data_IF_503012230662
#
_entry.id   IF_503012230662
#
_cell.length_a   1.000
_cell.length_b   1.000
_cell.length_c   1.000
_cell.angle_alpha   90.00
_cell.angle_beta   90.00
_cell.angle_gamma   90.00
#
_symmetry.space_group_name_H-M   'P 1'
#
loop_
_entity.id
_entity.type
_entity.pdbx_description
1 polymer ?
#
# COMPACT_ATOMS: atom_id res chain seq x y z
N UNK A 1 22.50 -47.95 0.81
CA UNK A 1 21.73 -48.01 1.92
C UNK A 1 20.84 -48.62 1.02
N UNK A 2 20.09 -50.15 1.70
CA UNK A 2 19.60 -50.85 1.87
C UNK A 2 18.04 -50.49 0.73
N UNK A 3 17.86 -51.39 -0.11
CA UNK A 3 16.80 -51.30 -0.94
C UNK A 3 16.16 -52.45 -0.95
N UNK A 4 14.81 -52.54 -1.77
CA UNK A 4 14.16 -53.65 -2.68
C UNK A 4 14.89 -54.77 -3.14
N UNK A 5 15.91 -54.26 -3.91
CA UNK A 5 16.86 -54.83 -4.64
C UNK A 5 17.74 -55.61 -3.67
N UNK A 6 18.58 -55.10 -2.85
CA UNK A 6 19.18 -55.74 -2.05
C UNK A 6 18.04 -56.75 -1.25
N UNK A 7 17.17 -56.72 -1.00
CA UNK A 7 16.03 -57.69 -0.41
C UNK A 7 15.77 -59.23 -1.63
N UNK A 8 15.89 -58.56 -2.75
CA UNK A 8 15.79 -59.53 -4.12
C UNK A 8 16.80 -60.42 -3.97
N UNK A 9 18.33 -59.81 -4.10
CA UNK A 9 19.70 -60.64 -4.02
C UNK A 9 19.71 -61.28 -2.82
N UNK A 10 19.26 -61.16 -1.69
CA UNK A 10 19.44 -61.70 -0.43
C UNK A 10 18.58 -63.07 -0.90
N UNK A 11 16.77 -62.78 -1.08
CA UNK A 11 16.49 -63.81 -1.44
C UNK A 11 16.57 -64.65 -2.33
N UNK A 12 17.34 -64.36 -3.30
CA UNK A 12 18.39 -65.28 -4.07
C UNK A 12 19.44 -66.09 -3.68
N UNK A 13 20.00 -65.13 -3.07
CA UNK A 13 20.77 -66.22 -2.10
C UNK A 13 20.63 -66.81 -1.16
N UNK A 14 19.65 -66.82 -0.17
CA UNK A 14 18.96 -67.81 0.76
C UNK A 14 18.69 -68.57 -0.22
N UNK A 15 17.85 -68.77 -1.51
CA UNK A 15 17.12 -69.40 -2.49
C UNK A 15 18.26 -70.32 -2.62
N UNK A 16 19.10 -70.14 -2.97
CA UNK A 16 20.65 -71.01 -3.71
C UNK A 16 20.95 -72.35 -2.23
N UNK A 17 21.38 -71.50 -1.22
CA UNK A 17 21.63 -72.00 -0.21
C UNK A 17 20.52 -73.55 0.51
N UNK A 18 19.37 -72.68 0.56
CA UNK A 18 17.73 -73.96 0.91
C UNK A 18 18.30 -74.73 -0.36
N UNK A 19 18.34 -74.54 -1.61
CA UNK A 19 18.31 -75.96 -2.70
C UNK A 19 19.59 -76.72 -2.49
N UNK A 20 20.62 -76.37 -1.68
CA UNK A 20 21.46 -77.25 -1.99
C UNK A 20 21.07 -78.09 -0.56
N UNK A 21 20.89 -78.01 0.56
CA UNK A 21 20.13 -78.62 1.49
C UNK A 21 19.29 -79.39 1.43
N UNK A 22 18.13 -78.83 0.15
CA UNK A 22 17.34 -79.87 -0.56
C UNK A 22 17.89 -81.47 -1.08
N UNK A 23 18.81 -80.54 -1.76
CA UNK A 23 19.60 -81.59 -2.82
C UNK A 23 20.61 -83.27 -1.57
N UNK A 24 20.69 -82.45 -0.84
CA UNK A 24 21.74 -83.45 0.11
C UNK A 24 21.05 -84.05 1.23
N UNK A 25 19.42 -83.31 1.86
CA UNK A 25 18.73 -84.10 3.01
C UNK A 25 17.51 -84.50 2.36
N UNK A 26 16.61 -83.41 1.53
CA UNK A 26 15.22 -84.25 0.46
C UNK A 26 14.67 -82.80 1.01
N UNK A 27 13.30 -82.24 0.85
CA UNK A 27 12.32 -81.33 0.75
C UNK A 27 11.75 -81.10 2.32
N UNK A 28 11.64 -82.43 2.91
CA UNK A 28 11.01 -82.20 4.09
C UNK A 28 11.48 -81.58 5.18
N UNK A 29 12.95 -81.48 5.55
CA UNK A 29 13.65 -80.84 6.39
C UNK A 29 13.75 -79.48 6.09
N UNK A 30 13.04 -78.71 4.77
CA UNK A 30 12.56 -77.11 4.99
C UNK A 30 11.18 -76.84 4.39
N UNK A 31 10.22 -77.93 4.45
CA UNK A 31 8.93 -77.64 3.77
C UNK A 31 7.90 -76.38 5.21
N UNK A 32 8.77 -76.67 6.18
CA UNK A 32 7.85 -75.74 7.52
C UNK A 32 8.52 -74.79 7.54
N UNK A 33 9.76 -74.53 6.73
CA UNK A 33 11.00 -73.45 7.33
C UNK A 33 10.88 -72.58 5.69
N UNK A 34 10.55 -72.68 5.14
CA UNK A 34 10.52 -72.00 3.69
C UNK A 34 9.34 -71.16 3.36
N UNK A 35 8.45 -71.33 4.28
CA UNK A 35 6.55 -70.68 4.10
C UNK A 35 7.46 -69.29 5.34
N UNK A 36 8.22 -69.46 6.14
CA UNK A 36 8.61 -68.56 6.86
C UNK A 36 9.56 -67.82 6.58
N UNK A 37 10.31 -68.07 6.10
CA UNK A 37 11.53 -67.27 5.20
C UNK A 37 11.05 -66.66 4.24
N UNK A 38 10.37 -67.04 3.32
CA UNK A 38 9.46 -66.17 2.50
C UNK A 38 8.79 -65.06 3.03
N UNK A 39 7.42 -65.50 4.09
CA UNK A 39 7.26 -64.42 4.76
C UNK A 39 8.02 -63.40 5.93
N UNK A 40 9.28 -63.76 6.13
CA UNK A 40 10.21 -62.64 6.80
C UNK A 40 10.88 -61.56 5.56
N UNK A 41 11.31 -62.31 4.15
CA UNK A 41 11.69 -61.76 3.11
C UNK A 41 10.79 -60.29 2.45
N UNK A 42 9.36 -60.70 2.28
CA UNK A 42 8.02 -60.53 2.11
C UNK A 42 8.42 -59.35 3.72
N UNK A 43 7.93 -59.70 5.02
CA UNK A 43 8.32 -58.15 5.80
C UNK A 43 9.33 -57.20 5.29
N UNK A 44 10.63 -57.67 5.22
CA UNK A 44 11.23 -56.92 4.90
C UNK A 44 11.67 -55.82 3.89
N UNK A 45 10.93 -56.45 2.30
CA UNK A 45 10.47 -55.75 1.52
C UNK A 45 9.32 -54.67 1.97
N UNK A 46 8.70 -54.96 2.42
CA UNK A 46 7.64 -54.18 2.95
C UNK A 46 8.15 -52.79 3.82
N UNK A 47 8.59 -53.45 4.71
CA UNK A 47 9.55 -52.23 5.21
C UNK A 47 10.62 -51.76 4.51
N UNK A 48 11.32 -51.65 3.54
CA UNK A 48 12.47 -51.36 2.81
C UNK A 48 11.31 -50.32 2.08
N UNK A 49 10.43 -51.12 1.53
CA UNK A 49 9.47 -49.81 0.29
C UNK A 49 8.68 -48.88 1.62
N UNK A 50 8.72 -49.08 2.61
CA UNK A 50 7.85 -47.85 3.28
C UNK A 50 9.46 -47.16 3.91
N UNK A 51 9.94 -47.86 3.88
CA UNK A 51 11.72 -46.30 4.69
C UNK A 51 11.69 -45.62 3.33
N UNK A 52 11.76 -46.46 1.91
CA UNK A 52 12.15 -45.75 0.89
C UNK A 52 11.25 -44.47 0.51
N UNK A 53 9.93 -44.93 0.71
CA UNK A 53 8.76 -43.98 0.72
C UNK A 53 9.04 -42.43 1.40
N UNK A 54 9.18 -43.13 2.75
CA UNK A 54 9.58 -42.31 3.93
C UNK A 54 10.36 -41.03 3.78
N UNK A 55 11.60 -41.51 2.89
CA UNK A 55 12.64 -40.45 2.82
C UNK A 55 12.12 -39.94 1.54
N UNK A 56 11.62 -40.13 0.73
CA UNK A 56 11.02 -39.78 -0.69
C UNK A 56 10.11 -38.64 0.15
N UNK A 57 9.16 -38.69 0.81
CA UNK A 57 8.34 -37.54 1.57
C UNK A 57 9.56 -36.56 2.26
N UNK A 58 10.29 -37.20 3.55
CA UNK A 58 11.26 -36.39 4.07
C UNK A 58 11.97 -35.37 3.01
N UNK A 59 12.45 -36.03 1.83
CA UNK A 59 13.28 -35.08 0.97
C UNK A 59 12.33 -33.85 0.50
N UNK A 60 11.15 -34.47 0.12
CA UNK A 60 10.11 -33.48 -0.37
C UNK A 60 9.65 -32.38 0.41
N UNK A 61 9.42 -32.62 1.85
CA UNK A 61 8.77 -31.52 2.86
C UNK A 61 10.19 -30.43 3.15
N UNK A 62 11.73 -31.55 2.91
CA UNK A 62 12.98 -30.60 2.93
C UNK A 62 13.01 -29.57 1.99
N UNK A 63 12.73 -30.11 0.68
CA UNK A 63 12.46 -28.68 -0.26
C UNK A 63 11.25 -27.60 -0.42
N UNK A 64 10.53 -28.10 -0.28
CA UNK A 64 9.52 -27.26 0.26
C UNK A 64 9.74 -26.33 1.60
N UNK A 65 10.62 -26.82 2.44
CA UNK A 65 10.72 -25.95 3.68
C UNK A 65 11.79 -24.88 3.61
N UNK A 66 12.69 -25.46 2.54
CA UNK A 66 13.76 -24.12 1.80
C UNK A 66 13.43 -23.80 0.99
N UNK A 67 12.13 -24.04 0.53
CA UNK A 67 11.71 -23.09 -0.60
C UNK A 67 11.05 -22.07 0.02
N UNK A 68 9.92 -22.12 0.90
CA UNK A 68 9.25 -21.62 1.80
C UNK A 68 10.10 -20.55 2.76
N UNK A 69 11.42 -20.67 3.22
CA UNK A 69 12.46 -19.98 3.86
C UNK A 69 12.78 -18.90 3.17
N UNK A 70 12.72 -19.47 1.46
CA UNK A 70 13.30 -18.54 0.80
C UNK A 70 12.53 -17.25 0.07
N UNK A 71 11.66 -17.60 0.35
CA UNK A 71 10.13 -16.67 0.01
C UNK A 71 10.04 -15.72 1.22
N UNK A 72 10.65 -16.66 2.44
CA UNK A 72 10.00 -15.52 3.05
C UNK A 72 11.44 -14.39 3.79
N UNK A 73 12.15 -14.70 3.49
CA UNK A 73 13.42 -14.08 3.28
C UNK A 73 13.25 -13.01 1.90
N UNK A 74 12.58 -13.03 1.03
CA UNK A 74 12.96 -12.50 0.05
C UNK A 74 11.52 -11.48 0.06
N UNK A 75 10.23 -11.36 0.70
CA UNK A 75 9.53 -10.59 1.17
C UNK A 75 9.67 -10.09 2.58
N UNK A 76 10.90 -10.14 3.47
CA UNK A 76 11.71 -9.41 3.94
C UNK A 76 12.50 -8.41 3.79
N UNK A 77 13.03 -8.55 2.49
CA UNK A 77 13.99 -8.07 1.70
C UNK A 77 13.04 -6.87 0.79
N UNK A 78 11.89 -7.46 0.47
CA UNK A 78 10.92 -6.56 -0.48
C UNK A 78 10.49 -5.64 0.10
N UNK A 79 9.64 -6.04 1.76
CA UNK A 79 9.15 -4.90 2.86
C UNK A 79 10.47 -3.90 2.81
N UNK A 80 11.57 -4.32 3.68
CA UNK A 80 12.52 -3.21 4.14
C UNK A 80 13.04 -2.48 2.80
N UNK A 81 12.96 -2.56 1.66
CA UNK A 81 13.14 -1.87 0.00
C UNK A 81 11.70 -0.81 0.04
N UNK A 82 10.42 -1.36 0.43
CA UNK A 82 9.60 -0.23 0.31
C UNK A 82 9.40 0.45 1.75
N UNK A 83 9.53 0.32 2.82
CA UNK A 83 9.29 0.97 3.84
C UNK A 83 10.69 2.14 3.72
N UNK A 84 12.06 1.66 3.38
CA UNK A 84 12.96 2.93 2.57
C UNK A 84 12.55 3.68 1.47
N UNK A 85 11.69 3.19 0.88
CA UNK A 85 11.41 4.11 -0.44
C UNK A 85 9.67 5.43 -0.03
N UNK A 86 9.22 4.48 1.18
CA UNK A 86 8.34 5.61 1.65
C UNK A 86 8.82 6.29 2.48
N UNK A 87 9.97 6.24 3.57
CA UNK A 87 10.67 7.08 3.91
C UNK A 87 11.22 8.25 3.75
N UNK A 88 11.64 7.55 1.78
CA UNK A 88 12.41 8.57 1.11
C UNK A 88 11.59 9.58 0.03
N UNK A 89 10.24 9.01 0.30
CA UNK A 89 9.34 9.87 -0.78
C UNK A 89 8.85 11.03 0.56
N UNK A 90 8.46 10.68 1.76
CA UNK A 90 7.99 11.33 3.09
C UNK A 90 8.94 12.28 3.42
N UNK A 91 10.29 11.87 3.63
CA UNK A 91 11.13 12.92 3.47
C UNK A 91 11.28 14.11 2.02
N UNK A 92 11.03 13.75 1.24
CA UNK A 92 11.41 14.76 -0.08
C UNK A 92 10.31 15.49 -0.17
N UNK A 93 8.71 14.95 0.18
CA UNK A 93 7.63 15.56 0.33
C UNK A 93 7.92 16.93 1.36
N UNK A 94 7.97 16.56 2.83
CA UNK A 94 8.49 17.87 3.63
C UNK A 94 9.71 18.44 3.45
N UNK A 95 10.36 18.58 3.01
CA UNK A 95 11.26 19.29 2.03
C UNK A 95 11.05 20.22 1.46
N UNK A 96 10.04 19.53 0.24
CA UNK A 96 9.53 20.42 -0.30
C UNK A 96 8.26 21.20 -0.22
N UNK A 97 7.36 20.89 0.31
CA UNK A 97 6.26 21.74 1.46
C UNK A 97 6.97 22.74 2.22
N UNK A 98 8.17 22.33 3.04
CA UNK A 98 9.12 23.26 3.89
C UNK A 98 9.36 24.41 2.44
N UNK A 99 9.95 24.23 1.57
CA UNK A 99 10.29 25.07 0.44
C UNK A 99 9.07 25.85 -0.38
N UNK A 100 8.02 25.69 -0.48
CA UNK A 100 6.79 25.89 -0.70
C UNK A 100 6.29 27.04 0.78
N UNK A 101 5.78 26.56 1.46
CA UNK A 101 5.92 27.62 2.71
C UNK A 101 7.00 28.68 3.03
N UNK A 102 8.35 28.71 2.57
CA UNK A 102 9.37 29.94 2.76
C UNK A 102 9.16 30.11 1.92
N UNK A 103 8.84 30.26 0.60
CA UNK A 103 8.67 30.94 -1.11
C UNK A 103 7.37 31.81 -0.72
N UNK A 104 6.38 31.11 -0.33
CA UNK A 104 4.97 32.25 0.27
C UNK A 104 5.09 32.89 1.57
N UNK A 105 5.90 32.79 2.59
CA UNK A 105 5.95 33.57 3.32
C UNK A 105 7.08 34.96 2.43
N UNK A 106 7.81 34.77 1.61
CA UNK A 106 9.40 35.42 0.69
C UNK A 106 7.65 36.21 0.02
N UNK A 107 6.95 36.29 -0.63
CA UNK A 107 5.95 36.27 -1.40
C UNK A 107 4.91 37.01 -0.34
N UNK A 108 4.76 36.83 0.96
CA UNK A 108 3.84 37.67 1.78
C UNK A 108 4.08 38.84 1.97
N UNK A 109 5.63 38.51 2.45
CA UNK A 109 6.81 39.79 3.08
C UNK A 109 6.75 40.97 1.61
N UNK A 110 7.19 40.30 0.45
CA UNK A 110 7.17 41.41 -0.76
C UNK A 110 5.97 41.95 -0.28
N UNK A 111 4.86 40.99 -1.25
CA UNK A 111 3.47 41.97 -1.17
C UNK A 111 3.29 43.27 0.01
N UNK A 112 3.70 42.97 1.14
CA UNK A 112 3.77 43.65 2.31
C UNK A 112 4.21 44.82 2.05
N UNK A 113 5.16 44.87 1.58
CA UNK A 113 6.83 45.99 1.47
C UNK A 113 6.01 46.51 0.32
N UNK A 114 5.63 46.04 -1.03
CA UNK A 114 5.38 46.31 -2.08
C UNK A 114 4.23 47.42 -1.72
N UNK A 115 2.99 47.20 -1.22
CA UNK A 115 1.67 47.69 -0.77
C UNK A 115 1.80 49.19 0.21
N UNK A 116 3.15 48.94 1.44
CA UNK A 116 3.41 50.35 1.99
C UNK A 116 4.38 50.99 1.20
N UNK A 117 4.79 50.44 -0.14
CA UNK A 117 5.70 51.24 -0.96
C UNK A 117 4.61 52.30 -1.39
N UNK A 118 3.15 51.85 -2.00
CA UNK A 118 2.11 51.76 -3.06
C UNK A 118 1.62 53.33 -2.45
N UNK A 119 1.20 52.52 -1.04
CA UNK A 119 0.46 53.51 0.22
C UNK A 119 1.33 55.02 0.04
N UNK A 120 2.91 54.55 0.65
CA UNK A 120 3.89 55.95 0.58
C UNK A 120 3.97 56.88 -0.42
N UNK A 121 4.30 56.07 -1.88
CA UNK A 121 4.35 56.85 -2.64
C UNK A 121 3.41 58.07 -3.27
N UNK A 122 1.75 57.40 -2.95
CA UNK A 122 0.34 58.09 -2.88
C UNK A 122 0.37 59.45 -2.38
N UNK A 123 0.84 59.12 -0.92
CA UNK A 123 1.04 59.92 0.14
C UNK A 123 1.97 61.14 -0.20
N UNK A 124 2.89 60.75 -0.78
CA UNK A 124 3.66 61.71 -1.38
C UNK A 124 3.11 62.71 -2.89
N UNK A 125 2.49 61.96 -3.88
CA UNK A 125 1.63 62.90 -5.12
C UNK A 125 0.56 64.02 -4.51
N UNK A 126 -0.26 63.05 -3.73
CA UNK A 126 -1.20 64.07 -2.82
C UNK A 126 -0.15 64.98 -2.17
N UNK A 127 0.54 65.23 -1.69
CA UNK A 127 1.49 66.51 -1.34
C UNK A 127 1.74 67.45 -1.71
N UNK A 128 2.26 67.04 -3.44
CA UNK A 128 2.92 67.59 -4.77
C UNK A 128 1.93 68.25 -5.33
N UNK A 129 0.44 67.66 -5.09
CA UNK A 129 -0.77 68.13 -5.86
C UNK A 129 -1.27 69.50 -4.52
N UNK A 130 -1.16 69.15 -3.27
CA UNK A 130 -1.78 70.18 -2.63
C UNK A 130 -0.95 71.51 -2.71
N UNK A 131 -0.07 71.71 -3.06
CA UNK A 131 0.12 72.97 -3.36
C UNK A 131 -0.37 73.90 -5.04
N UNK A 132 -1.10 73.08 -5.71
CA UNK A 132 -1.85 73.85 -6.34
C UNK A 132 -3.24 73.53 -6.39
N UNK A 133 -3.85 74.28 -6.49
CA UNK A 133 -5.62 74.52 -6.32
C UNK A 133 -6.76 74.41 -5.13
N UNK A 134 -7.30 75.11 -4.81
CA UNK A 134 -8.68 74.49 -3.68
C UNK A 134 -9.61 74.05 -4.06
N UNK A 135 -10.41 73.07 -4.14
CA UNK A 135 -11.61 72.38 -4.61
C UNK A 135 -11.56 71.54 -5.82
N UNK A 136 -11.69 70.27 -6.02
CA UNK A 136 -13.47 69.66 -5.93
C UNK A 136 -13.84 68.63 -5.56
N UNK A 137 -14.50 67.88 -5.35
CA UNK A 137 -14.94 66.77 -4.87
C UNK A 137 -13.90 65.60 -4.92
N UNK A 138 -13.46 64.78 -3.40
CA UNK A 138 -13.16 63.68 -2.77
C UNK A 138 -14.64 63.29 -2.60
N UNK A 139 -15.34 61.93 -3.37
CA UNK A 139 -16.52 61.36 -2.72
C UNK A 139 -15.64 59.80 -1.92
N UNK A 140 -16.52 59.94 -1.47
CA UNK A 140 -16.72 58.51 0.08
C UNK A 140 -15.72 58.58 0.96
N UNK A 141 -15.81 59.92 1.55
CA UNK A 141 -15.55 59.49 3.11
C UNK A 141 -16.67 60.38 3.99
N UNK A 142 -17.72 59.51 3.84
CA UNK A 142 -19.31 59.76 5.01
C UNK A 142 -18.81 58.70 5.99
N UNK A 143 -18.71 59.31 7.41
CA UNK A 143 -18.34 58.54 8.49
C UNK A 143 -19.62 58.31 9.19
N UNK A 144 -19.91 56.49 9.26
CA UNK A 144 -20.73 56.06 10.11
C UNK A 144 -20.37 54.80 10.57
N UNK A 145 -21.01 54.86 11.98
CA UNK A 145 -20.51 53.61 12.94
C UNK A 145 -19.30 52.99 13.01
N UNK A 146 -18.24 53.67 13.83
CA UNK A 146 -17.49 52.99 14.85
C UNK A 146 -18.64 51.44 15.70
N UNK A 147 -17.47 50.60 14.85
CA UNK A 147 -17.23 49.20 15.97
C UNK A 147 -15.33 49.00 15.90
N UNK A 148 -15.06 49.08 17.05
CA UNK A 148 -14.07 48.43 17.28
C UNK A 148 -14.54 47.22 18.02
N UNK A 149 -14.51 46.10 17.96
CA UNK A 149 -14.36 44.70 18.98
C UNK A 149 -13.57 43.95 18.76
N UNK A 150 -12.59 43.80 19.63
CA UNK A 150 -11.81 42.70 19.86
C UNK A 150 -12.69 41.21 19.34
N UNK A 151 -11.72 40.45 18.34
CA UNK A 151 -12.06 39.55 17.98
C UNK A 151 -10.60 38.88 17.25
N UNK A 152 -10.38 37.65 17.18
CA UNK A 152 -9.65 36.89 16.14
C UNK A 152 -10.67 36.78 14.56
N UNK A 153 -10.80 37.39 13.50
CA UNK A 153 -11.01 36.91 12.40
C UNK A 153 -9.92 37.13 11.25
N UNK A 154 -9.98 35.96 10.51
CA UNK A 154 -9.32 36.86 9.28
C UNK A 154 -9.40 37.65 8.23
N UNK A 155 -7.72 38.16 8.38
CA UNK A 155 -7.36 39.29 8.08
C UNK A 155 -7.47 39.34 6.47
N UNK A 156 -7.61 38.16 5.87
CA UNK A 156 -7.68 37.41 4.36
C UNK A 156 -9.01 37.90 3.79
N UNK A 157 -10.29 38.30 4.21
CA UNK A 157 -11.44 38.95 3.76
C UNK A 157 -11.91 40.06 3.61
N UNK A 158 -10.84 41.03 4.46
CA UNK A 158 -10.58 42.01 4.12
C UNK A 158 -9.41 42.14 3.08
N UNK A 159 -8.67 41.50 3.05
CA UNK A 159 -7.89 42.26 1.53
C UNK A 159 -8.15 41.60 0.56
N UNK A 160 -9.09 40.58 0.36
CA UNK A 160 -9.74 40.31 -1.09
C UNK A 160 -10.52 41.05 -1.17
N UNK A 161 -11.76 41.85 -0.26
CA UNK A 161 -12.26 42.62 -0.69
C UNK A 161 -12.17 44.79 -0.88
N UNK A 162 -10.61 44.70 -0.85
CA UNK A 162 -9.88 45.51 -0.91
C UNK A 162 -8.94 45.35 -2.51
N UNK A 163 -8.79 44.42 -3.07
CA UNK A 163 -8.12 44.23 -4.10
C UNK A 163 -9.32 43.95 -5.07
N UNK A 164 -10.03 43.38 -4.53
CA UNK A 164 -11.74 43.57 -5.43
C UNK A 164 -11.77 45.46 -5.93
N UNK A 165 -11.92 46.20 -5.33
CA UNK A 165 -11.82 47.33 -5.60
C UNK A 165 -11.15 48.26 -5.95
N UNK A 166 -9.43 47.67 -6.56
CA UNK A 166 -9.03 48.62 -6.52
C UNK A 166 -8.43 47.96 -8.30
N UNK A 167 -8.72 47.92 -8.94
CA UNK A 167 -8.26 47.50 -9.94
C UNK A 167 -7.65 48.61 -11.23
N UNK A 168 -6.33 48.48 -11.57
CA UNK A 168 -6.11 49.42 -12.16
C UNK A 168 -5.96 50.86 -12.53
N UNK A 169 -5.27 51.51 -12.48
CA UNK A 169 -4.78 53.06 -13.19
C UNK A 169 -3.37 52.91 -13.10
N UNK A 170 -2.43 53.22 -14.36
CA UNK A 170 -1.43 53.37 -14.61
C UNK A 170 -0.30 52.57 -13.96
N UNK A 171 1.11 52.75 -14.88
CA UNK A 171 1.75 53.12 -15.42
C UNK A 171 2.34 52.69 -16.60
N UNK A 172 2.75 52.92 -17.33
CA UNK A 172 3.41 52.61 -19.20
C UNK A 172 5.04 53.10 -19.36
N UNK A 173 5.70 52.82 -19.88
CA UNK A 173 5.79 52.03 -20.77
C UNK A 173 7.22 51.25 -20.89
N UNK A 174 7.60 50.31 -21.24
CA UNK A 174 8.12 49.85 -22.93
C UNK A 174 8.10 48.00 -23.15
N UNK A 175 6.93 47.92 -23.64
CA UNK A 175 6.86 46.56 -24.72
C UNK A 175 5.44 46.52 -25.89
N UNK A 176 5.52 46.49 -26.96
CA UNK A 176 4.92 46.13 -28.06
C UNK A 176 3.44 46.31 -27.83
N UNK A 177 2.85 47.05 -26.81
CA UNK A 177 1.44 46.16 -26.27
C UNK A 177 0.25 46.48 -27.33
N UNK A 178 0.34 46.98 -28.43
CA UNK A 178 -0.99 47.43 -28.98
C UNK A 178 -1.58 46.17 -30.01
N UNK A 179 -1.08 44.71 -29.89
CA UNK A 179 -1.26 43.52 -30.68
C UNK A 179 -2.30 42.55 -29.41
N UNK A 180 -2.28 42.99 -28.05
CA UNK A 180 -2.62 42.37 -26.79
C UNK A 180 -3.57 42.79 -26.46
N UNK A 181 -3.86 43.80 -26.13
CA UNK A 181 -5.20 45.02 -25.95
C UNK A 181 -6.41 44.27 -26.21
N UNK A 182 -6.57 44.10 -27.90
CA UNK A 182 -7.79 43.71 -28.24
C UNK A 182 -8.47 42.54 -27.32
N UNK A 183 -7.54 42.18 -27.13
CA UNK A 183 -7.73 40.29 -26.41
C UNK A 183 -8.11 40.18 -25.02
N UNK A 184 -7.97 40.72 -24.72
CA UNK A 184 -8.73 41.30 -23.08
C UNK A 184 -9.32 42.24 -22.47
N UNK A 185 -10.24 42.47 -23.36
CA UNK A 185 -11.12 43.90 -23.42
C UNK A 185 -12.71 42.60 -23.34
N UNK A 186 -12.85 41.46 -23.14
CA UNK A 186 -13.93 40.79 -22.29
C UNK A 186 -13.09 40.63 -21.06
N UNK A 187 -13.38 41.19 -20.12
CA UNK A 187 -13.41 41.44 -18.84
C UNK A 187 -14.93 40.51 -18.67
N UNK A 188 -14.85 39.03 -17.67
CA UNK A 188 -16.41 38.38 -18.22
C UNK A 188 -16.92 39.24 -17.00
N UNK A 189 -18.47 38.89 -17.19
CA UNK A 189 -18.77 39.98 -16.11
C UNK A 189 -19.00 38.92 -15.21
N UNK A 190 -19.24 39.73 -13.75
CA UNK A 190 -19.51 39.29 -12.45
C UNK A 190 -20.44 38.11 -12.69
N UNK A 191 -21.62 37.67 -13.29
CA UNK A 191 -22.15 36.91 -14.10
C UNK A 191 -21.52 35.75 -13.98
N UNK A 192 -21.09 35.89 -15.32
CA UNK A 192 -19.86 34.56 -15.92
C UNK A 192 -18.55 34.43 -15.56
N UNK A 193 -17.85 35.15 -14.19
CA UNK A 193 -17.38 34.65 -13.37
C UNK A 193 -18.22 33.95 -12.12
N UNK A 194 -19.03 34.02 -11.70
CA UNK A 194 -19.72 33.50 -10.55
C UNK A 194 -20.77 32.11 -11.59
N UNK A 195 -21.10 32.04 -12.80
CA UNK A 195 -21.33 30.90 -13.61
C UNK A 195 -20.13 29.81 -13.77
N UNK A 196 -19.05 30.18 -13.99
CA UNK A 196 -17.68 29.48 -14.28
C UNK A 196 -17.39 29.17 -12.35
N UNK A 197 -17.64 30.19 -11.26
CA UNK A 197 -17.14 29.55 -10.12
C UNK A 197 -17.98 28.62 -9.50
N UNK A 198 -19.41 28.60 -10.06
CA UNK A 198 -20.24 27.57 -9.56
C UNK A 198 -20.15 26.27 -10.40
N UNK A 199 -20.10 26.36 -11.63
CA UNK A 199 -19.43 24.96 -11.99
C UNK A 199 -17.84 24.13 -11.85
N UNK A 200 -17.38 25.44 -11.31
CA UNK A 200 -15.84 24.27 -10.88
C UNK A 200 -16.58 23.85 -9.49
N UNK A 201 -17.31 24.75 -8.47
CA UNK A 201 -17.53 24.31 -7.10
C UNK A 201 -18.39 23.09 -7.44
N UNK A 202 -19.68 22.59 -8.45
CA UNK A 202 -20.16 21.39 -8.76
C UNK A 202 -18.91 20.55 -9.16
N UNK A 203 -18.17 19.85 -10.22
CA UNK A 203 -17.54 19.70 -10.58
C UNK A 203 -16.47 19.33 -9.41
N UNK A 204 -15.92 19.91 -8.69
CA UNK A 204 -15.09 19.75 -7.17
C UNK A 204 -15.97 18.74 -6.61
N UNK A 205 -17.56 19.09 -6.13
CA UNK A 205 -18.45 18.25 -5.18
C UNK A 205 -18.62 16.96 -6.20
N UNK A 206 -18.99 16.57 -7.39
CA UNK A 206 -19.07 15.61 -8.38
C UNK A 206 -17.11 14.37 -7.94
N UNK A 207 -16.55 15.18 -8.10
CA UNK A 207 -14.85 14.39 -7.86
C UNK A 207 -14.68 14.04 -6.12
N UNK A 208 -15.39 15.21 -4.97
CA UNK A 208 -15.06 13.78 -4.23
C UNK A 208 -16.34 13.04 -3.93
N UNK A 209 -17.58 13.00 -4.34
CA UNK A 209 -18.29 12.15 -4.83
C UNK A 209 -18.18 10.73 -4.82
N UNK A 210 -17.23 10.93 -6.01
CA UNK A 210 -17.29 10.02 -6.69
C UNK A 210 -15.60 9.28 -6.02
N UNK A 211 -15.21 10.19 -5.98
CA UNK A 211 -13.59 9.35 -4.77
C UNK A 211 -14.26 8.61 -3.01
N UNK A 212 -15.27 9.67 -3.00
CA UNK A 212 -16.16 8.62 -1.57
C UNK A 212 -16.97 7.47 -1.83
N UNK A 213 -17.20 7.45 -3.12
CA UNK A 213 -17.92 5.78 -3.72
C UNK A 213 -16.96 4.84 -3.97
N UNK A 214 -15.62 5.27 -4.37
CA UNK A 214 -14.56 3.95 -4.74
C UNK A 214 -13.53 4.02 -3.62
N UNK A 215 -13.36 4.75 -2.33
CA UNK A 215 -12.99 4.15 -0.71
C UNK A 215 -13.98 3.48 -0.71
N UNK A 216 -15.54 3.58 -0.48
CA UNK A 216 -16.64 2.37 -0.19
C UNK A 216 -16.48 1.03 -0.40
N UNK A 217 -16.47 1.14 -2.46
CA UNK A 217 -16.29 0.12 -3.25
C UNK A 217 -14.86 -0.96 -2.53
N UNK A 218 -13.64 -0.11 -2.63
CA UNK A 218 -12.80 -0.77 -2.15
C UNK A 218 -13.01 -1.31 -0.25
N UNK A 219 -13.39 -1.11 0.51
CA UNK A 219 -13.64 -1.28 1.35
C UNK A 219 -14.95 -2.55 1.42
N UNK A 220 -15.26 -2.30 0.51
CA UNK A 220 -16.42 -3.60 0.46
C UNK A 220 -15.64 -4.46 -0.41
N UNK A 221 -14.45 -5.14 -1.18
CA UNK A 221 -13.78 -5.73 -1.77
C UNK A 221 -12.64 -6.39 -0.68
N UNK A 222 -12.68 -5.60 0.35
CA UNK A 222 -11.80 -5.94 1.61
C UNK A 222 -12.24 -6.62 2.51
N UNK A 223 -13.09 -6.13 2.72
CA UNK A 223 -14.34 -7.13 3.75
C UNK A 223 -14.81 -8.38 2.98
N UNK A 224 -15.03 -8.15 1.89
CA UNK A 224 -15.20 -9.78 1.21
C UNK A 224 -14.03 -10.72 1.21
N UNK A 225 -12.88 -10.26 0.59
CA UNK A 225 -11.49 -11.33 0.77
C UNK A 225 -11.18 -11.19 2.14
N UNK A 226 -11.63 -10.67 3.34
CA UNK A 226 -11.32 -11.17 4.80
C UNK A 226 -12.38 -11.99 5.03
N UNK A 227 -13.91 -11.84 4.61
CA UNK A 227 -14.07 -13.36 4.93
C UNK A 227 -14.58 -14.39 4.27
N UNK A 228 -13.90 -14.44 2.83
CA UNK A 228 -13.39 -15.66 2.08
C UNK A 228 -12.11 -15.96 2.75
N UNK A 229 -10.91 -15.24 3.28
CA UNK A 229 -10.00 -15.83 4.39
C UNK A 229 -10.30 -16.32 5.59
N UNK A 230 -11.35 -15.75 6.27
CA UNK A 230 -11.59 -16.59 7.62
C UNK A 230 -12.65 -17.45 7.40
N UNK A 231 -13.22 -17.82 6.38
CA UNK A 231 -14.03 -18.98 5.58
C UNK A 231 -13.11 -19.90 5.60
N UNK A 232 -11.78 -19.77 4.65
CA UNK A 232 -11.27 -20.98 4.39
C UNK A 232 -10.40 -21.29 5.83
N UNK A 233 -9.73 -20.64 6.79
CA UNK A 233 -9.51 -20.38 8.04
C UNK A 233 -9.87 -21.51 9.16
N UNK A 234 -11.43 -21.16 8.91
CA UNK A 234 -11.96 -22.18 9.68
C UNK A 234 -12.29 -23.55 9.48
N UNK A 235 -12.44 -23.23 7.82
CA UNK A 235 -12.39 -25.04 7.63
C UNK A 235 -11.19 -25.58 7.46
N UNK A 236 -9.97 -25.17 7.57
CA UNK A 236 -8.46 -25.46 7.29
C UNK A 236 -8.40 -25.96 8.88
N UNK A 237 -8.66 -25.15 9.95
CA UNK A 237 -8.63 -25.21 11.10
C UNK A 237 -9.78 -26.51 11.76
N UNK A 238 -10.70 -26.98 10.97
CA UNK A 238 -11.13 -27.93 11.46
C UNK A 238 -11.13 -29.31 10.47
N UNK A 239 -10.07 -29.14 9.63
CA UNK A 239 -9.72 -30.18 8.78
C UNK A 239 -8.36 -30.78 10.07
N UNK A 240 -7.48 -30.06 10.53
CA UNK A 240 -6.37 -30.23 11.31
C UNK A 240 -7.10 -30.84 12.95
N UNK A 241 -8.01 -30.27 13.04
CA UNK A 241 -8.79 -30.51 14.77
C UNK A 241 -9.63 -32.16 14.12
N UNK A 242 -9.52 -32.35 12.85
CA UNK A 242 -10.04 -34.05 12.97
C UNK A 242 -8.59 -35.01 12.55
N UNK A 243 -7.93 -34.64 11.99
CA UNK A 243 -6.18 -35.28 11.82
C UNK A 243 -5.61 -35.53 12.99
N UNK A 244 -5.67 -34.36 14.32
CA UNK A 244 -5.25 -34.34 15.87
C UNK A 244 -6.25 -35.58 16.38
N UNK A 245 -7.41 -35.18 15.64
CA UNK A 245 -7.98 -36.64 17.08
C UNK A 245 -8.08 -37.69 16.56
N UNK A 246 -7.77 -38.38 14.91
CA UNK A 246 -7.43 -39.35 13.96
C UNK A 246 -5.65 -40.05 14.79
N UNK A 247 -5.09 -39.18 14.44
CA UNK A 247 -3.94 -39.02 15.18
C UNK A 247 -3.73 -39.70 16.50
N UNK A 248 -4.58 -38.77 17.68
CA UNK A 248 -4.37 -39.35 18.72
C UNK A 248 -5.14 -40.78 19.14
N UNK A 249 -6.36 -40.85 18.31
CA UNK A 249 -6.77 -42.34 18.36
C UNK A 249 -6.36 -43.53 18.08
N UNK A 250 -5.20 -43.44 16.90
CA UNK A 250 -4.38 -43.96 16.55
C UNK A 250 -2.85 -44.31 17.64
N UNK A 251 -2.71 -43.59 18.39
CA UNK A 251 -1.56 -42.99 19.51
C UNK A 251 -1.86 -43.88 20.88
N UNK A 252 -3.36 -43.77 21.30
CA UNK A 252 -3.75 -44.10 21.89
C UNK A 252 -4.01 -45.85 21.64
N UNK A 253 -4.30 -45.87 20.72
CA UNK A 253 -4.55 -47.76 19.99
C UNK A 253 -3.11 -48.31 20.30
N UNK A 254 -2.08 -47.60 19.69
CA UNK A 254 -0.77 -48.10 19.81
C UNK A 254 0.01 -48.34 21.64
N UNK A 255 -0.40 -47.43 22.11
CA UNK A 255 -0.08 -47.67 23.81
C UNK A 255 -0.83 -48.56 24.69
N UNK A 256 -1.90 -49.24 24.23
CA UNK A 256 -2.83 -50.60 24.66
C UNK A 256 -2.04 -51.82 24.02
N UNK A 257 -1.46 -51.31 23.18
CA UNK A 257 -0.39 -52.89 22.90
C UNK A 257 1.07 -52.93 23.67
N UNK A 258 1.23 -52.23 24.32
CA UNK A 258 2.33 -52.64 24.87
C UNK A 258 2.49 -52.95 26.90
#
# INVERSE_FOLDING_TARGET
MFTTMDVYDAALSIGRECQLIVDEYGDDVLRDLMPKIVYILEELEACTSYCDKEKEEIARLQTVADELRQDQKSDIILKDKYDKSLEQLEQSWYCESQKLLQEIAELEQENVRLTHHLISSCHKEVREQEDSNILQNCVMCDESNIICPTSHQSKVGAFLLATAKLGLKGVSVNLDTDKIYDNLKIKPSEEELSDMMSSLLLETEERIQLTEQENRAADLQLVQQLKECVAINYKTARQIRRELTEVGASLDAVSVFK
#
